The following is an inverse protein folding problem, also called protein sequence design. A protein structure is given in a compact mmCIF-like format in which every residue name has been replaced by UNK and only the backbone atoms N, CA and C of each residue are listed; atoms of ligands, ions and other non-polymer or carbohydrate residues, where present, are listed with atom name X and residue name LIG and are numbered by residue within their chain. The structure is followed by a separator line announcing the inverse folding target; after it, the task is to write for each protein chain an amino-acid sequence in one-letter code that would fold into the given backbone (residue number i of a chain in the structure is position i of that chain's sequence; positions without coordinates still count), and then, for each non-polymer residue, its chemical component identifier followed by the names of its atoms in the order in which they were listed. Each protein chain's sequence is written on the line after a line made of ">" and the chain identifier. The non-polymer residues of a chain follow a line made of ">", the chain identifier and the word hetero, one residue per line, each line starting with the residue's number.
data_IF_581962457636
#
_entry.id   IF_581962457636
#
_cell.length_a   1.000
_cell.length_b   1.000
_cell.length_c   1.000
_cell.angle_alpha   90.00
_cell.angle_beta   90.00
_cell.angle_gamma   90.00
#
_symmetry.space_group_name_H-M   'P 1'
#
loop_
_entity.id
_entity.type
_entity.pdbx_description
1 polymer ?
#
# COMPACT_ATOMS: atom_id res chain seq x y z
N UNK A 1 11.06 -25.55 -20.88
CA UNK A 1 12.54 -24.14 -21.30
C UNK A 1 11.32 -23.33 -20.35
N UNK A 2 12.11 -23.07 -19.24
CA UNK A 2 11.57 -21.82 -18.35
C UNK A 2 12.19 -20.96 -18.73
N UNK A 3 11.02 -20.13 -19.16
CA UNK A 3 11.54 -18.09 -19.45
C UNK A 3 11.91 -17.96 -18.46
N UNK A 4 13.30 -18.00 -18.44
CA UNK A 4 13.63 -16.59 -17.36
C UNK A 4 13.08 -15.18 -17.24
N UNK A 5 12.07 -14.93 -16.91
CA UNK A 5 11.69 -13.51 -16.53
C UNK A 5 12.88 -13.19 -15.66
N UNK A 6 13.58 -12.22 -16.52
CA UNK A 6 14.40 -11.31 -15.90
C UNK A 6 13.56 -10.49 -15.15
N UNK A 7 14.23 -10.58 -13.88
CA UNK A 7 14.08 -9.13 -12.74
C UNK A 7 13.84 -8.21 -12.82
N UNK A 8 13.76 -7.09 -13.53
CA UNK A 8 13.85 -6.13 -14.20
C UNK A 8 14.04 -5.58 -12.52
N UNK A 9 14.97 -4.80 -12.03
CA UNK A 9 15.21 -3.70 -11.49
C UNK A 9 14.55 -2.79 -11.42
N UNK A 10 13.52 -2.72 -10.71
CA UNK A 10 12.93 -1.27 -11.39
C UNK A 10 13.72 0.27 -10.94
N UNK A 11 14.30 -0.14 -10.19
CA UNK A 11 15.30 1.07 -9.47
C UNK A 11 16.74 1.80 -10.42
N UNK A 12 17.06 0.86 -11.35
CA UNK A 12 17.88 0.75 -12.49
C UNK A 12 17.25 1.34 -13.31
N UNK A 13 15.97 1.36 -13.77
CA UNK A 13 14.97 2.15 -14.88
C UNK A 13 14.99 3.59 -14.65
N UNK A 14 15.66 4.22 -15.83
CA UNK A 14 15.53 5.98 -15.54
C UNK A 14 14.53 6.12 -15.67
N UNK A 15 13.35 6.15 -16.38
CA UNK A 15 12.15 6.57 -16.45
C UNK A 15 11.25 6.38 -15.19
N UNK A 16 11.57 5.01 -14.42
CA UNK A 16 11.51 4.95 -12.99
C UNK A 16 11.97 5.75 -12.11
N UNK A 17 12.76 5.82 -12.16
CA UNK A 17 13.56 6.99 -11.02
C UNK A 17 13.20 8.72 -11.61
N UNK A 18 12.85 8.63 -13.01
CA UNK A 18 12.88 10.24 -13.29
C UNK A 18 10.87 10.40 -12.22
N UNK A 19 10.07 9.21 -12.31
CA UNK A 19 9.05 9.76 -11.89
C UNK A 19 9.14 9.46 -10.44
N UNK A 20 10.05 8.98 -9.65
CA UNK A 20 10.22 8.88 -8.22
C UNK A 20 11.10 10.29 -8.22
N UNK A 21 11.94 10.87 -9.11
CA UNK A 21 12.60 12.38 -8.56
C UNK A 21 11.55 13.42 -8.84
N UNK A 22 10.67 13.23 -9.80
CA UNK A 22 9.16 14.34 -9.84
C UNK A 22 8.36 14.36 -8.49
N UNK A 23 8.53 12.87 -8.28
CA UNK A 23 7.38 12.97 -6.66
C UNK A 23 8.45 13.70 -5.31
N UNK A 24 9.62 13.19 -5.23
CA UNK A 24 10.65 13.62 -4.18
C UNK A 24 10.92 15.38 -4.05
N UNK A 25 10.46 16.33 -5.47
CA UNK A 25 11.14 17.46 -5.70
C UNK A 25 9.89 18.34 -5.82
N UNK A 26 8.62 17.81 -5.15
CA UNK A 26 6.97 18.18 -5.88
C UNK A 26 6.91 19.05 -4.08
N UNK A 27 6.61 20.12 -3.79
CA UNK A 27 6.50 20.42 -2.51
C UNK A 27 5.25 20.09 -1.72
N UNK A 28 5.63 18.25 -1.34
CA UNK A 28 4.60 18.02 -0.40
C UNK A 28 5.03 18.29 1.10
N UNK A 29 4.45 18.06 2.36
CA UNK A 29 5.04 18.02 3.51
C UNK A 29 5.26 17.39 3.79
N UNK A 30 6.73 16.89 3.30
CA UNK A 30 7.35 15.39 3.65
C UNK A 30 8.04 15.55 4.90
N UNK A 31 8.23 16.63 5.70
CA UNK A 31 8.95 16.78 7.19
C UNK A 31 8.08 16.24 7.71
N UNK A 32 6.52 15.79 7.40
CA UNK A 32 5.62 15.59 8.64
C UNK A 32 6.18 13.96 8.86
N UNK A 33 6.92 13.25 8.00
CA UNK A 33 7.45 11.78 8.03
C UNK A 33 8.74 11.72 8.77
N UNK A 34 9.13 12.83 9.42
CA UNK A 34 10.54 12.93 9.49
C UNK A 34 10.24 12.18 11.13
N UNK A 35 11.40 11.22 11.34
CA UNK A 35 11.67 10.06 12.96
C UNK A 35 10.35 9.67 12.91
N UNK A 36 9.24 9.61 11.92
CA UNK A 36 7.98 8.53 11.55
C UNK A 36 8.14 6.87 11.27
N UNK A 37 7.60 6.25 12.26
CA UNK A 37 6.43 5.36 11.52
C UNK A 37 5.35 4.88 10.69
N UNK A 38 5.84 3.88 9.54
CA UNK A 38 4.60 3.89 8.40
C UNK A 38 4.41 2.37 8.03
N UNK A 39 3.36 1.74 8.34
CA UNK A 39 3.17 0.43 8.50
C UNK A 39 1.85 0.40 7.31
N UNK A 40 2.69 -0.29 5.86
CA UNK A 40 1.89 -0.53 4.54
C UNK A 40 1.63 -1.86 4.14
N UNK A 41 0.51 -2.16 4.27
CA UNK A 41 -0.05 -3.17 3.71
C UNK A 41 -0.53 -3.44 2.24
N UNK A 42 -0.52 -4.17 1.87
CA UNK A 42 -0.13 -4.31 -0.03
C UNK A 42 1.21 -3.75 -0.51
N UNK A 43 2.34 -4.02 0.36
CA UNK A 43 3.72 -3.48 -0.26
C UNK A 43 3.90 -3.83 -1.29
N UNK A 44 3.75 -4.83 -1.74
CA UNK A 44 4.57 -5.28 -2.82
C UNK A 44 3.38 -5.28 -4.21
N UNK A 45 2.37 -4.49 -4.14
CA UNK A 45 1.58 -4.13 -4.88
C UNK A 45 1.95 -2.42 -5.79
N UNK A 46 1.15 -2.33 -7.07
CA UNK A 46 1.93 -1.20 -7.39
C UNK A 46 2.37 0.35 -7.01
N UNK A 47 0.63 0.62 -5.68
CA UNK A 47 0.94 1.98 -5.72
C UNK A 47 2.04 1.72 -4.50
N UNK A 48 1.52 0.56 -3.45
CA UNK A 48 2.55 0.07 -2.32
C UNK A 48 3.93 0.33 -2.55
N UNK A 49 4.78 -0.50 -3.55
CA UNK A 49 5.87 -0.54 -3.57
C UNK A 49 6.62 1.06 -4.14
N UNK A 50 5.93 1.71 -5.20
CA UNK A 50 6.06 2.74 -5.68
C UNK A 50 6.11 3.81 -4.64
N UNK A 51 5.43 3.91 -3.18
CA UNK A 51 5.51 5.11 -2.46
C UNK A 51 6.58 4.11 -1.46
N UNK A 52 6.86 2.90 -1.34
CA UNK A 52 8.31 2.35 -0.40
C UNK A 52 9.24 2.91 -0.63
N UNK A 53 9.54 2.29 -2.28
CA UNK A 53 10.60 3.39 -2.82
C UNK A 53 10.80 4.61 -2.61
N UNK A 54 9.60 6.02 -2.79
CA UNK A 54 10.05 7.14 -2.52
C UNK A 54 10.80 7.92 -1.10
N UNK A 55 9.91 7.10 -0.17
CA UNK A 55 10.35 7.16 0.99
C UNK A 55 11.91 6.61 1.60
N UNK A 56 11.87 5.53 0.92
CA UNK A 56 13.67 5.08 1.21
C UNK A 56 14.35 6.18 0.44
N UNK A 57 14.04 6.17 -0.81
CA UNK A 57 15.17 7.65 -1.74
C UNK A 57 15.27 8.59 -0.71
N UNK A 58 13.95 9.01 -0.26
CA UNK A 58 14.18 10.27 0.91
C UNK A 58 14.78 10.05 2.57
N UNK A 59 14.60 8.82 2.79
CA UNK A 59 15.55 8.68 3.65
C UNK A 59 17.33 8.49 3.69
N UNK A 60 17.03 7.70 2.04
CA UNK A 60 19.19 8.28 2.02
C UNK A 60 19.39 9.47 1.54
N UNK A 61 18.58 10.36 0.29
CA UNK A 61 18.97 11.63 -0.31
C UNK A 61 18.50 13.04 0.70
N UNK A 62 17.94 13.15 1.27
CA UNK A 62 17.54 13.81 2.30
C UNK A 62 17.43 13.42 3.99
N UNK A 63 17.33 12.82 4.94
CA UNK A 63 17.68 12.23 6.05
C UNK A 63 16.30 12.01 6.59
N UNK A 64 15.55 11.66 5.95
CA UNK A 64 13.51 12.13 6.27
C UNK A 64 13.88 10.99 7.80
N UNK A 65 14.41 9.58 7.55
CA UNK A 65 14.67 8.84 8.71
C UNK A 65 13.18 8.10 9.17
N UNK A 66 12.67 8.22 8.17
CA UNK A 66 11.22 7.31 7.99
C UNK A 66 11.49 6.03 8.14
N UNK A 67 10.73 5.19 9.44
CA UNK A 67 10.90 3.45 9.47
C UNK A 67 9.73 3.03 8.87
N UNK A 68 9.84 2.21 7.78
CA UNK A 68 8.98 1.66 6.76
C UNK A 68 8.81 -0.14 7.36
N UNK A 69 7.68 -0.12 7.57
CA UNK A 69 7.23 -2.03 8.02
C UNK A 69 6.62 -2.28 6.83
N UNK A 70 6.72 -3.09 6.51
CA UNK A 70 6.17 -3.33 4.96
C UNK A 70 5.17 -4.65 5.36
N UNK A 71 3.88 -4.83 4.96
CA UNK A 71 3.32 -6.09 4.89
C UNK A 71 3.11 -6.89 3.58
N UNK A 72 3.00 -8.03 3.66
CA UNK A 72 2.75 -8.69 2.68
C UNK A 72 2.70 -10.23 2.27
N UNK A 73 2.32 -11.02 1.72
CA UNK A 73 1.93 -12.32 1.99
C UNK A 73 3.34 -13.23 1.48
N UNK A 74 4.43 -12.79 0.57
CA UNK A 74 4.98 -13.41 -0.38
C UNK A 74 6.40 -12.57 -0.14
N UNK A 75 7.45 -13.24 0.58
CA UNK A 75 8.85 -12.73 1.08
C UNK A 75 9.59 -12.47 -0.33
N UNK A 76 9.82 -13.75 -0.50
CA UNK A 76 10.37 -13.75 -1.79
C UNK A 76 10.40 -12.28 -3.12
N UNK A 77 8.59 -12.33 -3.15
CA UNK A 77 8.78 -11.48 -3.90
C UNK A 77 9.37 -10.27 -3.65
N UNK A 78 8.68 -9.69 -2.04
CA UNK A 78 9.56 -8.24 -1.30
C UNK A 78 11.49 -8.32 -1.35
N UNK A 79 11.42 -9.60 -1.28
CA UNK A 79 13.01 -9.67 -1.40
C UNK A 79 13.57 -9.08 -3.07
N UNK A 80 13.10 -10.09 -3.68
CA UNK A 80 13.26 -9.34 -5.12
C UNK A 80 12.61 -7.79 -5.74
N UNK A 81 11.81 -7.81 -5.44
CA UNK A 81 11.13 -5.91 -5.35
C UNK A 81 12.05 -5.53 -4.52
N UNK A 82 12.32 -5.46 -3.33
CA UNK A 82 12.89 -4.46 -2.67
C UNK A 82 14.46 -4.59 -2.02
N UNK A 83 15.48 -5.58 -2.80
CA UNK A 83 16.49 -5.82 -2.72
C UNK A 83 17.28 -5.23 -2.55
N UNK A 84 16.86 -3.87 -2.62
CA UNK A 84 18.45 -2.72 -1.97
C UNK A 84 17.79 -1.76 -1.30
N UNK A 85 16.85 -2.21 -0.62
CA UNK A 85 16.07 -1.49 0.83
C UNK A 85 15.87 -2.78 1.82
N UNK A 86 16.86 -3.50 1.71
CA UNK A 86 16.67 -4.61 3.10
C UNK A 86 17.91 -4.69 3.58
N UNK A 87 18.92 -3.66 3.13
CA UNK A 87 20.19 -3.52 3.93
C UNK A 87 20.07 -2.42 4.99
N UNK A 88 18.57 -1.81 4.80
CA UNK A 88 18.38 -0.74 5.25
C UNK A 88 17.93 -0.98 6.55
N UNK A 89 18.18 -0.02 8.08
CA UNK A 89 17.41 -0.63 9.34
C UNK A 89 16.02 0.34 9.49
N UNK A 90 15.87 1.00 8.06
CA UNK A 90 14.74 1.62 7.95
C UNK A 90 13.39 0.88 7.31
N UNK A 91 13.59 0.17 7.12
CA UNK A 91 12.90 -0.86 5.82
C UNK A 91 12.87 -2.58 6.36
N UNK A 92 11.53 -2.49 6.90
CA UNK A 92 11.42 -4.32 7.20
C UNK A 92 10.24 -4.61 6.68
N UNK A 93 10.52 -5.94 6.12
CA UNK A 93 9.71 -6.70 5.43
C UNK A 93 8.90 -7.21 6.23
N UNK A 94 7.33 -7.86 6.49
CA UNK A 94 6.84 -8.59 7.54
C UNK A 94 5.38 -9.39 6.40
N UNK A 95 6.13 -10.96 6.54
CA UNK A 95 5.55 -11.95 5.72
C UNK A 95 4.30 -12.18 6.47
N UNK A 96 3.20 -11.51 6.27
CA UNK A 96 1.70 -12.18 6.99
C UNK A 96 0.33 -11.86 6.04
N UNK A 97 -0.44 -12.59 6.69
CA UNK A 97 -2.13 -12.59 6.17
C UNK A 97 -2.55 -11.85 6.84
N UNK A 98 -3.23 -10.32 6.11
CA UNK A 98 -4.16 -9.09 6.74
C UNK A 98 -5.10 -10.02 7.21
N UNK A 99 -5.87 -10.99 6.62
CA UNK A 99 -7.04 -11.78 6.73
C UNK A 99 -6.77 -12.18 8.09
N UNK A 100 -5.86 -12.56 9.36
CA UNK A 100 -5.60 -13.39 10.32
C UNK A 100 -4.84 -11.86 11.20
N UNK A 101 -5.39 -11.70 12.79
CA UNK A 101 -5.16 -10.89 13.85
C UNK A 101 -4.12 -10.29 13.93
N UNK A 102 -3.49 -9.37 13.25
CA UNK A 102 -2.32 -8.67 13.48
C UNK A 102 -2.25 -8.12 14.55
N UNK A 103 -1.40 -8.94 15.73
CA UNK A 103 -1.04 -8.68 17.19
C UNK A 103 0.50 -8.52 16.92
N UNK A 104 1.35 -7.44 17.04
CA UNK A 104 3.13 -7.95 16.86
C UNK A 104 3.38 -6.48 17.61
N UNK A 105 3.62 -7.43 19.23
CA UNK A 105 4.35 -6.77 19.97
C UNK A 105 6.09 -6.32 20.03
N UNK A 106 6.58 -7.06 18.60
CA UNK A 106 7.75 -6.60 18.22
C UNK A 106 7.76 -5.78 17.53
N UNK A 107 6.94 -4.86 16.80
CA UNK A 107 6.89 -3.76 16.22
C UNK A 107 7.16 -2.55 17.24
N UNK A 108 7.89 -1.31 17.08
CA UNK A 108 7.77 -0.23 17.65
C UNK A 108 6.63 0.42 17.58
N UNK A 109 6.56 1.82 18.13
CA UNK A 109 5.58 2.92 17.43
C UNK A 109 5.19 2.72 16.27
N UNK A 110 4.08 2.78 15.85
CA UNK A 110 3.58 3.40 14.76
C UNK A 110 2.99 4.41 14.10
N UNK A 111 3.61 5.49 13.46
CA UNK A 111 2.72 6.81 13.57
C UNK A 111 1.61 6.61 12.22
N UNK A 112 1.67 6.23 11.53
CA UNK A 112 0.76 5.87 10.17
C UNK A 112 0.54 4.50 9.68
N UNK A 113 -0.44 3.88 9.44
CA UNK A 113 -1.10 3.01 8.81
C UNK A 113 -1.64 3.25 7.26
N UNK A 114 -0.95 2.38 6.49
CA UNK A 114 -1.57 2.75 4.99
C UNK A 114 -1.78 1.39 4.30
N UNK A 115 -3.50 1.39 4.04
CA UNK A 115 -3.78 -0.08 4.23
C UNK A 115 -4.26 -0.33 2.26
N UNK A 116 -3.46 -0.84 2.04
CA UNK A 116 -3.22 -1.21 0.51
C UNK A 116 -3.67 -2.34 -0.26
N UNK A 117 -3.94 -3.33 1.03
CA UNK A 117 -3.99 -4.79 0.55
C UNK A 117 -5.15 -5.12 0.23
N UNK A 118 -5.70 -5.50 -1.20
CA UNK A 118 -7.03 -5.65 -1.38
C UNK A 118 -6.32 -7.25 -2.94
N UNK A 119 -7.25 -7.61 -2.91
CA UNK A 119 -7.61 -8.45 -4.28
C UNK A 119 -8.19 -7.35 -5.50
N UNK A 120 -7.58 -6.90 -6.13
CA UNK A 120 -7.89 -5.55 -7.27
C UNK A 120 -8.45 -6.62 -8.78
N UNK A 121 -7.97 -7.93 -9.11
CA UNK A 121 -7.89 -8.40 -10.05
C UNK A 121 -9.62 -9.16 -10.39
N UNK A 122 -9.82 -8.75 -11.84
CA UNK A 122 -11.35 -9.43 -12.14
C UNK A 122 -11.25 -10.54 -12.00
N UNK A 123 -10.37 -11.56 -12.22
CA UNK A 123 -10.49 -12.97 -11.88
C UNK A 123 -10.35 -13.12 -10.68
N UNK A 124 -9.55 -12.88 -9.94
CA UNK A 124 -10.10 -13.44 -8.31
C UNK A 124 -11.32 -13.05 -7.73
N UNK A 125 -12.01 -11.60 -8.46
CA UNK A 125 -13.58 -11.79 -8.37
C UNK A 125 -14.51 -13.05 -8.33
N UNK A 126 -14.47 -13.32 -9.80
CA UNK A 126 -14.88 -14.62 -10.30
C UNK A 126 -14.36 -15.84 -9.78
N UNK A 127 -13.49 -15.97 -9.33
CA UNK A 127 -12.80 -17.17 -9.14
C UNK A 127 -12.84 -17.28 -6.98
N UNK A 128 -12.56 -16.38 -7.01
CA UNK A 128 -12.20 -16.38 -5.31
C UNK A 128 -13.49 -14.77 -4.64
N UNK A 129 -14.22 -14.85 -4.53
CA UNK A 129 -15.62 -13.61 -3.83
C UNK A 129 -15.01 -13.93 -2.89
N UNK A 130 -15.30 -15.01 -1.62
CA UNK A 130 -15.56 -14.92 -0.38
C UNK A 130 -13.93 -14.39 -0.17
N UNK A 131 -12.93 -15.13 -0.46
CA UNK A 131 -11.61 -14.03 -0.14
C UNK A 131 -11.32 -13.22 -0.62
N UNK A 132 -12.19 -12.33 -1.25
CA UNK A 132 -12.39 -11.00 -1.74
C UNK A 132 -12.86 -10.33 -0.83
N UNK A 133 -14.21 -10.66 -0.44
CA UNK A 133 -14.63 -10.31 0.69
C UNK A 133 -13.63 -10.14 1.72
N UNK A 134 -13.54 -11.47 2.52
CA UNK A 134 -13.10 -11.38 3.95
C UNK A 134 -11.67 -10.60 3.81
N UNK A 135 -11.11 -10.37 2.47
CA UNK A 135 -9.73 -9.63 2.61
C UNK A 135 -10.21 -7.94 2.77
N UNK A 136 -11.32 -7.90 2.09
CA UNK A 136 -11.81 -5.93 2.08
C UNK A 136 -12.15 -6.03 3.88
N UNK A 137 -12.86 -6.57 4.26
CA UNK A 137 -13.49 -6.18 5.19
C UNK A 137 -12.90 -6.91 7.00
N UNK A 138 -11.97 -8.51 6.84
CA UNK A 138 -11.51 -8.29 8.11
C UNK A 138 -10.28 -7.67 8.01
N UNK A 139 -9.81 -8.21 6.65
CA UNK A 139 -8.02 -7.02 6.62
C UNK A 139 -8.20 -5.86 7.23
N UNK A 140 -9.30 -4.83 6.37
CA UNK A 140 -8.95 -3.96 6.83
C UNK A 140 -9.55 -3.38 8.48
N UNK A 141 -10.81 -4.70 8.89
CA UNK A 141 -10.93 -4.26 10.47
C UNK A 141 -9.45 -4.66 11.57
N UNK A 142 -8.46 -5.64 11.03
CA UNK A 142 -7.42 -6.06 11.49
C UNK A 142 -6.44 -4.82 11.31
N UNK A 143 -6.49 -4.11 10.23
CA UNK A 143 -5.05 -2.85 10.19
C UNK A 143 -5.86 -1.77 10.61
N UNK A 144 -7.30 -1.50 10.92
CA UNK A 144 -7.62 -0.54 12.00
C UNK A 144 -7.19 -0.66 13.51
N UNK A 145 -7.89 -2.18 13.99
CA UNK A 145 -7.70 -2.71 15.12
C UNK A 145 -5.90 -2.48 15.30
N UNK A 146 -5.24 -2.69 14.58
CA UNK A 146 -3.39 -2.35 14.72
C UNK A 146 -3.66 -1.27 14.65
N UNK A 147 -3.95 -0.20 14.32
CA UNK A 147 -3.66 1.39 13.85
C UNK A 147 -3.79 1.67 15.57
N UNK A 148 -5.37 1.51 16.37
CA UNK A 148 -5.87 1.69 17.51
C UNK A 148 -4.70 1.62 18.60
N UNK A 149 -4.22 -0.08 18.45
CA UNK A 149 -3.32 -0.80 19.85
C UNK A 149 -2.06 0.19 19.83
N UNK A 150 -0.99 0.76 18.58
CA UNK A 150 -0.31 1.11 18.52
C UNK A 150 -0.51 2.66 18.12
N UNK A 151 -1.60 3.67 18.42
CA UNK A 151 -2.23 4.98 18.85
C UNK A 151 -1.55 5.47 17.66
N UNK A 152 -1.61 4.81 16.75
CA UNK A 152 -1.49 5.26 15.35
C UNK A 152 -1.91 6.89 14.83
N UNK A 153 -1.48 7.98 15.02
CA UNK A 153 -1.89 9.14 14.51
C UNK A 153 -2.79 9.26 13.55
N UNK A 154 -2.86 8.14 12.67
CA UNK A 154 -4.04 8.44 11.05
C UNK A 154 -3.83 6.79 10.52
N UNK A 155 -5.16 6.27 10.06
CA UNK A 155 -5.09 5.21 8.74
C UNK A 155 -5.65 5.63 8.16
N UNK A 156 -4.66 5.07 6.97
CA UNK A 156 -5.32 5.63 5.57
C UNK A 156 -5.68 4.31 4.63
N UNK A 157 -6.98 3.78 3.97
CA UNK A 157 -7.62 2.89 3.50
C UNK A 157 -7.44 3.16 2.06
N UNK A 158 -6.87 2.64 1.54
CA UNK A 158 -7.48 2.74 0.25
C UNK A 158 -8.88 2.14 -0.39
N UNK A 159 -9.77 2.96 -0.99
CA UNK A 159 -10.73 2.20 -1.25
C UNK A 159 -11.41 2.16 -2.66
N UNK A 160 -12.30 2.47 -3.29
CA UNK A 160 -12.86 2.15 -4.73
C UNK A 160 -14.00 3.18 -5.46
N UNK A 161 -13.21 3.71 -6.39
CA UNK A 161 -13.98 4.82 -7.13
C UNK A 161 -15.73 4.63 -7.20
N UNK A 162 -15.75 3.23 -7.07
CA UNK A 162 -17.68 2.18 -6.77
C UNK A 162 -18.39 3.03 -5.75
N UNK A 163 -17.77 3.12 -4.83
CA UNK A 163 -18.47 4.06 -3.63
C UNK A 163 -19.36 5.12 -4.32
N UNK A 164 -18.75 6.27 -5.45
CA UNK A 164 -19.41 7.12 -5.96
C UNK A 164 -20.86 6.75 -6.49
N UNK A 165 -21.25 4.95 -7.06
CA UNK A 165 -22.37 4.44 -7.73
C UNK A 165 -22.00 4.74 -9.01
N UNK A 166 -23.09 4.74 -10.13
CA UNK A 166 -23.37 4.88 -11.50
C UNK A 166 -23.49 6.98 -11.21
N UNK A 167 -22.95 7.16 -12.37
CA UNK A 167 -23.36 8.86 -12.58
C UNK A 167 -24.74 8.79 -13.63
N UNK A 168 -25.55 9.91 -12.65
CA UNK A 168 -26.59 10.17 -13.24
C UNK A 168 -26.90 11.08 -13.90
N UNK A 169 -25.66 11.46 -14.99
CA UNK A 169 -25.86 12.08 -15.44
C UNK A 169 -25.89 13.70 -15.88
N UNK A 170 -25.48 13.92 -14.46
CA UNK A 170 -25.79 15.64 -14.13
C UNK A 170 -24.49 16.00 -13.78
N UNK A 171 -23.26 15.27 -13.43
CA UNK A 171 -22.19 16.10 -13.19
C UNK A 171 -21.10 15.54 -14.29
N UNK A 172 -20.03 15.76 -14.62
CA UNK A 172 -18.84 15.62 -15.39
C UNK A 172 -17.98 14.90 -14.83
N UNK A 173 -17.63 15.15 -13.43
CA UNK A 173 -16.50 14.49 -12.47
C UNK A 173 -17.56 14.53 -11.24
N UNK A 174 -17.00 13.11 -10.33
CA UNK A 174 -17.45 12.81 -9.24
C UNK A 174 -16.52 14.29 -8.11
N UNK A 175 -17.44 14.48 -7.36
CA UNK A 175 -17.24 14.67 -5.97
C UNK A 175 -17.66 13.92 -4.54
N UNK A 176 -16.64 14.39 -3.98
CA UNK A 176 -16.92 13.67 -2.61
C UNK A 176 -17.78 13.55 -2.08
N UNK A 177 -19.11 14.36 -2.03
CA UNK A 177 -20.34 13.84 -1.50
C UNK A 177 -21.65 13.49 -2.30
N UNK A 178 -20.85 13.20 -3.36
CA UNK A 178 -21.88 12.45 -4.41
C UNK A 178 -22.25 11.27 -4.61
N UNK A 179 -23.76 11.21 -4.65
CA UNK A 179 -24.18 9.90 -4.29
C UNK A 179 -24.69 9.62 -5.76
N UNK A 180 -24.11 8.42 -6.40
CA UNK A 180 -24.92 7.85 -7.75
C UNK A 180 -25.65 6.80 -7.51
N UNK A 181 -26.50 6.37 -8.50
CA UNK A 181 -27.29 4.95 -8.20
C UNK A 181 -26.50 3.55 -7.94
N UNK A 182 -27.26 2.92 -7.16
CA UNK A 182 -26.68 1.78 -7.10
C UNK A 182 -27.19 0.73 -8.20
N UNK A 183 -26.47 0.60 -8.89
CA UNK A 183 -26.71 -0.82 -10.05
C UNK A 183 -26.00 -2.47 -9.64
N UNK A 184 -27.33 -2.80 -9.36
CA UNK A 184 -27.04 -4.58 -8.94
C UNK A 184 -27.28 -4.89 -10.35
N UNK A 185 -25.82 -5.26 -10.82
CA UNK A 185 -26.28 -6.22 -12.07
C UNK A 185 -26.88 -7.70 -11.42
N UNK A 186 -27.78 -8.28 -11.73
CA UNK A 186 -28.08 -9.64 -12.03
C UNK A 186 -26.51 -10.25 -13.01
N UNK A 187 -25.89 -11.20 -12.00
CA UNK A 187 -25.27 -11.94 -13.36
C UNK A 187 -25.21 -13.37 -13.95
#
# INVERSE_FOLDING_TARGET
>A
IGDLVEVINLIENSMYQDDIMKIITHPLPWNKLQNKALLISGATGLVGSFLIDVIMLLNREQGLNCKVYSLGRNEDKAKSRFSYSYESTLFQFISYDINLPFVRNDIGSVDYVLHLASNTHPVAYATDPIGTITTNIIGTQNMLEFACAHHASRCVSASSNEIYGENRGDIEKFEEKYCGYIVCYTI
#
